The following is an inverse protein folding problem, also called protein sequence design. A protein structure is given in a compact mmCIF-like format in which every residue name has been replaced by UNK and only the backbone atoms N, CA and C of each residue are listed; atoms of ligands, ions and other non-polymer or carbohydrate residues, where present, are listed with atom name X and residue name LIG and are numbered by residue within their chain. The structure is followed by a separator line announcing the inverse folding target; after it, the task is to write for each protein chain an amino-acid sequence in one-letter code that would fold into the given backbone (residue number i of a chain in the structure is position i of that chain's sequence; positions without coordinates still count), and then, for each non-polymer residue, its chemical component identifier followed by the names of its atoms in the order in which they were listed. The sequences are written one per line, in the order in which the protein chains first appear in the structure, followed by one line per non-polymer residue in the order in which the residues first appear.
data_IF_156799501595
#
_entry.id   IF_156799501595
#
_cell.length_a   1.000
_cell.length_b   1.000
_cell.length_c   1.000
_cell.angle_alpha   90.00
_cell.angle_beta   90.00
_cell.angle_gamma   90.00
#
_symmetry.space_group_name_H-M   'P 1'
#
loop_
_entity.id
_entity.type
_entity.pdbx_description
1 polymer ?
#
# COMPACT_ATOMS: atom_id res chain seq x y z
N UNK A 1 -8.03 -4.45 -58.95
CA UNK A 1 -8.69 -3.47 -57.46
C UNK A 1 -7.59 -4.07 -56.53
N UNK A 2 -6.80 -3.27 -55.79
CA UNK A 2 -5.49 -3.08 -55.10
C UNK A 2 -6.21 -3.25 -53.65
N UNK A 3 -6.82 -3.95 -52.84
CA UNK A 3 -6.29 -4.22 -51.07
C UNK A 3 -5.01 -4.67 -50.26
N UNK A 4 -4.25 -4.45 -50.35
CA UNK A 4 -3.20 -4.38 -49.16
C UNK A 4 -3.45 -4.63 -47.87
N UNK A 5 -3.68 -5.63 -47.15
CA UNK A 5 -4.37 -5.94 -45.91
C UNK A 5 -3.49 -5.64 -44.86
N UNK A 6 -3.86 -4.09 -44.56
CA UNK A 6 -2.83 -3.27 -43.35
C UNK A 6 -2.73 -3.80 -42.02
N UNK A 7 -3.37 -4.49 -41.56
CA UNK A 7 -3.51 -5.67 -40.19
C UNK A 7 -1.97 -6.68 -40.03
N UNK A 8 -0.75 -6.47 -41.05
CA UNK A 8 0.57 -6.97 -41.14
C UNK A 8 1.14 -6.32 -40.36
N UNK A 9 0.96 -5.52 -39.40
CA UNK A 9 2.70 -5.47 -38.48
C UNK A 9 1.69 -4.52 -37.24
N UNK A 10 1.69 -6.05 -36.01
CA UNK A 10 1.96 -5.45 -34.62
C UNK A 10 2.47 -6.78 -34.47
N UNK A 11 3.74 -7.10 -34.17
CA UNK A 11 4.55 -8.05 -33.15
C UNK A 11 4.64 -6.88 -32.09
N UNK A 12 3.87 -7.97 -31.31
CA UNK A 12 3.92 -7.46 -29.73
C UNK A 12 5.19 -7.97 -29.08
N UNK A 13 5.90 -6.56 -28.62
CA UNK A 13 6.87 -6.90 -27.96
C UNK A 13 6.73 -7.87 -27.13
N UNK A 14 7.80 -9.37 -26.60
CA UNK A 14 7.66 -10.31 -25.62
C UNK A 14 8.16 -9.31 -24.47
N UNK A 15 7.54 -8.74 -23.43
CA UNK A 15 7.91 -7.74 -22.61
C UNK A 15 7.89 -9.13 -21.54
N UNK A 16 8.93 -9.63 -21.10
CA UNK A 16 9.12 -10.29 -19.36
C UNK A 16 8.09 -9.51 -18.46
N UNK A 17 7.08 -10.56 -18.45
CA UNK A 17 5.68 -10.48 -17.35
C UNK A 17 6.82 -11.49 -16.37
N UNK A 18 7.78 -11.18 -15.51
CA UNK A 18 8.20 -11.56 -13.90
C UNK A 18 6.56 -10.78 -13.34
N UNK A 19 5.68 -11.67 -13.81
CA UNK A 19 4.85 -11.62 -13.08
C UNK A 19 4.65 -12.22 -11.72
N UNK A 20 4.77 -11.75 -10.54
CA UNK A 20 4.56 -11.91 -8.75
C UNK A 20 3.39 -13.31 -9.05
N UNK A 21 3.68 -14.32 -8.96
CA UNK A 21 2.43 -14.99 -8.75
C UNK A 21 1.95 -14.26 -7.55
N UNK A 22 0.05 -14.37 -8.21
CA UNK A 22 -0.85 -13.74 -7.48
C UNK A 22 -1.01 -14.63 -6.15
N UNK A 23 -0.57 -13.77 -5.10
CA UNK A 23 -0.82 -14.03 -3.49
C UNK A 23 -1.99 -14.35 -3.30
N UNK A 24 -3.03 -15.61 -3.34
CA UNK A 24 -4.31 -15.72 -3.39
C UNK A 24 -4.45 -15.77 -1.48
N UNK A 25 -5.11 -14.40 -0.81
CA UNK A 25 -5.33 -14.34 0.06
C UNK A 25 -6.43 -15.45 0.35
N UNK A 26 -6.24 -15.96 1.57
CA UNK A 26 -7.63 -16.82 2.13
C UNK A 26 -8.30 -16.24 2.16
N UNK A 27 -9.40 -16.90 2.47
CA UNK A 27 -11.04 -16.23 2.93
C UNK A 27 -10.44 -15.43 4.21
N UNK A 28 -10.78 -14.42 4.35
CA UNK A 28 -10.39 -13.54 5.63
C UNK A 28 -11.25 -13.77 7.12
N UNK A 29 -10.52 -14.14 7.84
CA UNK A 29 -11.58 -13.89 8.90
C UNK A 29 -11.47 -12.86 9.71
N UNK A 30 -12.42 -12.17 10.73
CA UNK A 30 -12.76 -11.52 10.96
C UNK A 30 -11.78 -11.31 12.30
N UNK A 31 -11.42 -12.03 12.95
CA UNK A 31 -10.38 -12.18 13.89
C UNK A 31 -8.97 -11.73 13.37
N UNK A 32 -8.17 -11.95 11.90
CA UNK A 32 -7.41 -11.34 11.37
C UNK A 32 -7.07 -10.05 10.64
N UNK A 33 -8.44 -9.55 10.47
CA UNK A 33 -8.75 -8.09 10.61
C UNK A 33 -8.57 -7.72 11.51
N UNK A 34 -8.80 -7.71 12.54
CA UNK A 34 -9.02 -7.35 14.29
C UNK A 34 -7.58 -6.86 14.33
N UNK A 35 -6.72 -8.44 14.55
CA UNK A 35 -5.37 -8.38 14.58
C UNK A 35 -4.40 -7.47 13.82
N UNK A 36 -4.55 -7.07 12.54
CA UNK A 36 -4.07 -6.31 11.48
C UNK A 36 -4.49 -4.82 12.16
N UNK A 37 -5.67 -4.79 12.24
CA UNK A 37 -5.82 -3.18 12.93
C UNK A 37 -5.34 -3.05 14.21
N UNK A 38 -5.75 -3.70 15.36
CA UNK A 38 -4.77 -3.51 16.61
C UNK A 38 -3.20 -3.42 16.27
N UNK A 39 -2.59 -4.41 15.63
CA UNK A 39 -0.77 -4.44 15.24
C UNK A 39 -0.67 -2.38 14.54
N UNK A 40 -1.46 -2.10 14.22
CA UNK A 40 -1.46 -0.41 13.71
C UNK A 40 -1.72 0.15 14.51
N UNK A 41 -2.32 0.05 15.87
CA UNK A 41 -2.60 0.86 16.86
C UNK A 41 -3.97 1.73 16.68
N UNK A 42 -4.83 0.98 15.55
CA UNK A 42 -6.02 1.52 15.07
C UNK A 42 -7.35 1.44 15.60
N UNK A 43 -7.81 2.56 16.10
CA UNK A 43 -9.62 2.43 16.61
C UNK A 43 -10.23 0.92 15.58
N UNK A 44 -10.62 0.11 16.51
CA UNK A 44 -11.61 -1.25 15.48
C UNK A 44 -12.88 -0.34 15.05
N UNK A 45 -13.52 -0.11 15.81
CA UNK A 45 -14.83 0.67 16.01
C UNK A 45 -15.19 1.63 15.62
N UNK A 46 -14.32 2.58 15.70
CA UNK A 46 -14.34 3.95 14.99
C UNK A 46 -13.46 4.87 14.12
N UNK A 47 -13.52 6.05 13.61
CA UNK A 47 -12.76 6.29 13.10
C UNK A 47 -11.69 7.36 13.81
N UNK A 48 -10.68 7.99 13.14
CA UNK A 48 -9.90 8.40 14.26
C UNK A 48 -10.07 9.69 13.99
N UNK A 49 -9.63 11.06 14.46
CA UNK A 49 -10.36 12.47 14.37
C UNK A 49 -9.68 12.90 13.11
N UNK A 50 -8.06 12.40 12.73
CA UNK A 50 -7.65 13.15 11.27
C UNK A 50 -8.45 12.26 10.18
N UNK A 51 -9.32 11.01 10.32
CA UNK A 51 -9.80 10.18 9.50
C UNK A 51 -11.16 10.98 9.55
N UNK A 52 -11.70 11.76 10.05
CA UNK A 52 -13.61 12.28 10.05
C UNK A 52 -12.79 13.03 9.36
N UNK A 53 -12.19 13.87 9.57
CA UNK A 53 -11.56 15.16 9.27
C UNK A 53 -11.00 15.12 7.54
N UNK A 54 -10.29 14.55 7.37
CA UNK A 54 -10.50 13.64 5.76
C UNK A 54 -11.15 13.33 5.03
N UNK A 55 -12.61 13.12 5.65
CA UNK A 55 -13.70 12.46 4.94
C UNK A 55 -14.75 13.15 4.33
N UNK A 56 -14.61 14.63 5.46
CA UNK A 56 -15.75 15.69 5.47
C UNK A 56 -16.20 16.39 4.48
N UNK A 57 -17.12 16.36 3.83
CA UNK A 57 -17.83 16.72 2.69
C UNK A 57 -17.57 15.57 1.59
N UNK A 58 -17.30 13.90 1.71
CA UNK A 58 -17.27 12.85 0.50
C UNK A 58 -18.47 12.46 0.76
N UNK A 59 -19.19 11.64 0.03
CA UNK A 59 -20.28 10.79 0.56
C UNK A 59 -19.50 9.57 1.21
N UNK A 60 -18.53 9.17 1.91
CA UNK A 60 -17.79 8.52 3.29
C UNK A 60 -18.53 8.77 4.08
N UNK A 61 -18.57 10.31 4.37
CA UNK A 61 -19.12 11.23 5.72
C UNK A 61 -20.58 10.37 6.03
N UNK A 62 -21.55 9.93 5.15
CA UNK A 62 -22.34 9.75 5.69
C UNK A 62 -22.46 8.08 5.48
N UNK A 63 -21.49 6.91 5.69
CA UNK A 63 -21.72 5.99 5.68
C UNK A 63 -20.27 5.05 6.79
N UNK A 64 -20.11 5.82 8.24
CA UNK A 64 -19.09 5.35 8.86
C UNK A 64 -18.86 4.31 8.76
N UNK A 65 -19.47 3.72 9.56
CA UNK A 65 -19.47 1.63 9.82
C UNK A 65 -18.58 1.23 8.22
N UNK A 66 -19.17 1.53 6.98
CA UNK A 66 -18.86 0.69 5.73
C UNK A 66 -17.55 1.29 5.45
N UNK A 67 -17.19 2.98 5.62
CA UNK A 67 -16.17 3.63 5.77
C UNK A 67 -14.68 2.68 6.60
N UNK A 68 -15.25 2.40 7.46
CA UNK A 68 -14.43 1.68 8.87
C UNK A 68 -14.75 0.25 8.14
N UNK A 69 -15.07 -0.48 7.52
CA UNK A 69 -14.93 -2.11 7.27
C UNK A 69 -14.33 -1.71 6.03
N UNK A 70 -14.14 -0.81 4.71
CA UNK A 70 -12.97 -0.42 4.43
C UNK A 70 -11.74 -0.28 4.82
N UNK A 71 -11.38 0.72 5.83
CA UNK A 71 -10.16 0.82 6.33
C UNK A 71 -9.47 -0.32 6.84
N UNK A 72 -10.47 -0.87 7.82
CA UNK A 72 -10.15 -2.51 8.40
C UNK A 72 -9.22 -3.10 7.61
N UNK A 73 -9.45 -3.44 6.75
CA UNK A 73 -9.45 -4.31 5.41
C UNK A 73 -8.65 -3.51 4.59
N UNK A 74 -8.02 -2.35 4.36
CA UNK A 74 -6.90 -2.14 3.93
C UNK A 74 -6.05 -2.07 4.63
N UNK A 75 -5.99 -1.92 6.13
CA UNK A 75 -4.98 -2.18 7.27
C UNK A 75 -4.72 -3.56 7.20
N UNK A 76 -5.56 -4.56 7.03
CA UNK A 76 -5.31 -6.12 6.69
C UNK A 76 -4.52 -6.43 5.48
N UNK A 77 -5.07 -6.36 4.36
CA UNK A 77 -4.00 -6.17 3.50
C UNK A 77 -2.94 -5.67 3.34
N UNK A 78 -2.60 -4.45 4.00
CA UNK A 78 -1.29 -3.59 4.20
C UNK A 78 -0.52 -4.28 4.85
N UNK A 79 -0.89 -5.20 5.98
CA UNK A 79 0.00 -6.46 6.78
C UNK A 79 0.19 -7.61 5.98
N UNK A 80 -0.48 -7.49 5.30
CA UNK A 80 -0.37 -8.83 4.10
C UNK A 80 1.28 -8.46 3.26
N UNK A 81 1.01 -7.51 2.71
CA UNK A 81 1.78 -7.21 1.98
C UNK A 81 2.57 -6.08 2.05
N UNK A 82 3.01 -5.88 3.08
CA UNK A 82 4.06 -4.35 3.66
C UNK A 82 5.70 -4.77 3.67
N UNK A 83 5.66 -6.42 3.52
CA UNK A 83 7.23 -7.06 3.21
C UNK A 83 7.39 -6.82 1.73
N UNK A 84 6.47 -7.13 1.18
CA UNK A 84 6.82 -7.49 0.06
C UNK A 84 6.94 -5.81 -1.03
N UNK A 85 6.62 -5.08 -0.40
CA UNK A 85 6.58 -3.84 -0.96
C UNK A 85 5.42 -2.83 -0.95
N UNK A 86 4.62 -2.50 -2.20
CA UNK A 86 3.68 -1.19 -1.87
C UNK A 86 2.55 -2.23 -2.23
N UNK A 87 1.12 -1.65 -1.33
CA UNK A 87 -0.23 -1.89 -1.70
C UNK A 87 -0.70 -0.56 -3.28
N UNK A 88 -1.69 -1.77 -4.07
CA UNK A 88 -1.93 -1.19 -4.81
C UNK A 88 -3.73 -0.98 -4.90
N UNK A 89 -4.17 0.02 -5.40
CA UNK A 89 -5.81 -0.18 -5.45
C UNK A 89 -6.21 -1.34 -6.87
N UNK A 90 -5.40 -1.98 -7.11
CA UNK A 90 -5.79 -2.72 -7.91
C UNK A 90 -5.33 -4.36 -7.26
N UNK A 91 -4.70 -4.22 -6.84
CA UNK A 91 -4.46 -5.69 -5.61
C UNK A 91 -5.34 -5.26 -4.69
N UNK A 92 -6.28 -4.35 -4.01
CA UNK A 92 -7.13 -4.46 -3.55
C UNK A 92 -8.63 -4.83 -3.85
N UNK A 93 -9.03 -4.68 -5.34
CA UNK A 93 -9.92 -4.47 -6.08
C UNK A 93 -9.86 -6.32 -6.00
N UNK A 94 -8.79 -6.89 -6.77
CA UNK A 94 -8.73 -8.11 -6.96
C UNK A 94 -9.35 -9.48 -5.54
N UNK A 95 -8.78 -8.82 -4.78
CA UNK A 95 -9.10 -9.26 -3.09
C UNK A 95 -10.34 -8.93 -2.13
N UNK A 96 -11.76 -7.70 -3.01
CA UNK A 96 -12.25 -7.36 -2.71
C UNK A 96 -13.79 -8.76 -2.33
N UNK A 97 -14.18 -9.06 -1.59
CA UNK A 97 -14.79 -9.87 -1.58
C UNK A 97 -16.32 -9.71 -1.12
N UNK A 98 -16.77 -8.65 -1.59
CA UNK A 98 -18.03 -8.04 -1.92
C UNK A 98 -18.75 -8.28 -2.56
N UNK A 99 -20.08 -8.87 -2.99
CA UNK A 99 -20.74 -9.68 -3.73
C UNK A 99 -22.27 -7.89 -4.03
N UNK A 100 -22.34 -8.12 -4.97
CA UNK A 100 -23.98 -7.35 -5.49
C UNK A 100 -23.79 -5.76 -5.44
N UNK A 101 -24.54 -4.86 -5.25
CA UNK A 101 -24.61 -3.47 -4.94
C UNK A 101 -23.54 -3.24 -4.48
N UNK A 102 -23.58 -3.70 -3.12
CA UNK A 102 -22.45 -3.47 -2.03
C UNK A 102 -20.69 -3.41 -2.36
N UNK A 103 -20.68 -3.77 -3.38
CA UNK A 103 -19.47 -3.86 -4.45
C UNK A 103 -19.64 -3.10 -4.87
N UNK A 104 -20.78 -2.14 -5.69
CA UNK A 104 -20.22 -1.19 -6.47
C UNK A 104 -19.77 0.22 -5.60
N UNK A 105 -20.29 -0.04 -4.58
CA UNK A 105 -19.89 1.19 -3.54
C UNK A 105 -18.92 0.85 -2.96
N UNK A 106 -17.97 -0.12 -2.32
CA UNK A 106 -17.42 -0.48 -1.99
C UNK A 106 -15.90 0.19 -2.74
N UNK A 107 -16.12 -0.42 -3.87
CA UNK A 107 -14.99 -0.33 -4.82
C UNK A 107 -15.20 0.95 -5.49
N UNK A 108 -15.84 2.12 -5.16
CA UNK A 108 -16.02 3.96 -5.42
C UNK A 108 -15.15 4.15 -3.89
N UNK A 109 -15.66 3.36 -2.79
CA UNK A 109 -15.12 4.10 -1.44
C UNK A 109 -13.40 3.80 -1.15
N UNK A 110 -12.98 2.98 -1.93
CA UNK A 110 -11.58 2.30 -2.05
C UNK A 110 -10.50 3.26 -2.37
N UNK A 111 -11.06 3.99 -3.43
CA UNK A 111 -9.86 4.64 -3.75
C UNK A 111 -9.37 5.79 -2.77
N UNK A 112 -10.66 6.94 -1.90
CA UNK A 112 -10.60 7.98 -0.97
C UNK A 112 -9.95 6.89 -0.05
N UNK A 113 -10.30 5.86 0.77
CA UNK A 113 -9.83 5.51 2.26
C UNK A 113 -8.29 5.35 1.75
N UNK A 114 -8.26 4.33 0.95
CA UNK A 114 -6.93 4.16 0.21
C UNK A 114 -5.54 5.66 0.14
N UNK A 115 -6.02 6.48 -0.62
CA UNK A 115 -5.54 7.68 -0.70
C UNK A 115 -5.43 8.40 0.84
N UNK A 116 -6.69 8.65 1.23
CA UNK A 116 -6.53 9.05 2.84
C UNK A 116 -5.33 8.31 4.05
N UNK A 117 -5.02 7.34 3.71
CA UNK A 117 -4.60 6.27 4.68
C UNK A 117 -3.15 6.36 4.17
N UNK A 118 -3.21 6.47 2.96
CA UNK A 118 -1.42 7.07 2.50
C UNK A 118 -0.43 8.47 2.89
N UNK A 119 -1.41 9.34 2.73
CA UNK A 119 -1.37 10.75 3.01
C UNK A 119 -1.32 10.37 4.57
N UNK A 120 -1.61 9.66 5.53
CA UNK A 120 -1.74 9.70 7.19
C UNK A 120 -0.23 8.79 7.11
N UNK A 121 0.04 8.07 6.12
CA UNK A 121 1.42 7.09 6.36
C UNK A 121 0.98 5.64 7.39
N UNK A 122 -0.14 5.33 7.04
CA UNK A 122 -0.89 4.57 7.82
C UNK A 122 -0.75 3.05 6.65
N UNK A 123 -0.51 3.45 5.61
CA UNK A 123 -0.48 2.26 4.60
C UNK A 123 0.92 3.25 3.71
N UNK A 124 1.34 1.95 2.87
CA UNK A 124 2.32 2.59 1.84
C UNK A 124 3.53 3.21 2.49
N UNK A 125 3.82 3.92 3.60
CA UNK A 125 4.83 4.20 4.35
C UNK A 125 6.13 3.34 4.09
N UNK A 126 7.03 3.80 4.10
CA UNK A 126 7.92 3.53 3.37
C UNK A 126 8.36 3.21 1.92
N UNK A 127 7.46 2.56 0.74
CA UNK A 127 7.34 2.49 -0.50
C UNK A 127 7.52 3.18 -1.15
N UNK A 128 7.34 4.64 -0.53
CA UNK A 128 8.02 6.07 -1.69
C UNK A 128 9.64 6.50 -1.68
N UNK A 129 10.30 6.44 -0.97
CA UNK A 129 11.51 6.26 -0.69
C UNK A 129 12.13 5.38 0.33
N UNK A 130 13.26 4.72 0.16
CA UNK A 130 14.37 3.94 1.05
C UNK A 130 15.05 5.79 1.35
N UNK A 131 14.99 6.62 2.00
CA UNK A 131 15.83 7.46 1.92
C UNK A 131 16.75 7.31 2.09
N UNK A 132 17.68 6.25 1.95
CA UNK A 132 19.33 5.99 2.52
C UNK A 132 19.62 7.70 3.54
N UNK A 133 19.78 7.90 4.20
CA UNK A 133 20.40 8.61 4.68
C UNK A 133 21.64 7.85 4.76
N UNK A 134 22.88 8.44 3.42
CA UNK A 134 24.41 8.37 3.38
C UNK A 134 24.67 9.00 4.37
N UNK A 135 25.17 8.44 5.98
CA UNK A 135 26.18 9.51 6.86
C UNK A 135 27.22 9.47 5.94
N UNK A 136 27.48 10.55 5.39
CA UNK A 136 29.01 10.09 4.82
C UNK A 136 29.59 10.01 6.38
N UNK A 137 30.43 9.22 6.75
CA UNK A 137 31.43 8.93 7.91
C UNK A 137 32.68 10.00 7.48
N UNK A 138 32.69 10.80 7.60
CA UNK A 138 33.35 11.95 7.63
C UNK A 138 34.71 11.57 8.02
N UNK A 139 35.83 10.87 6.98
CA UNK A 139 37.38 10.60 6.72
C UNK A 139 38.19 11.80 7.41
N UNK A 140 37.66 12.23 8.66
CA UNK A 140 38.78 13.25 9.22
C UNK A 140 39.40 12.51 10.49
N UNK A 141 40.64 11.81 10.17
CA UNK A 141 41.29 11.02 11.64
C UNK A 141 42.36 10.39 10.66
N UNK A 142 43.41 10.75 10.21
CA UNK A 142 44.73 10.19 9.94
C UNK A 142 44.87 9.57 10.97
N UNK A 143 46.49 8.40 10.15
CA UNK A 143 47.31 7.86 11.17
C UNK A 143 47.96 7.87 12.61
N UNK A 144 47.51 7.64 13.10
CA UNK A 144 48.01 7.45 14.94
C UNK A 144 49.27 7.29 14.74
N UNK A 145 50.48 8.02 13.77
CA UNK A 145 51.60 8.03 14.49
C UNK A 145 52.40 7.25 15.41
N UNK A 146 52.25 5.93 15.75
CA UNK A 146 52.45 5.79 17.27
C UNK A 146 54.28 6.52 17.49
N UNK A 147 53.92 7.28 18.44
CA UNK A 147 55.71 7.51 18.84
C UNK A 147 55.62 6.64 20.30
N UNK A 148 56.71 5.93 20.01
CA UNK A 148 57.72 4.92 21.45
C UNK A 148 58.16 6.49 21.77
N UNK A 149 58.44 6.39 23.06
CA UNK A 149 59.08 7.56 23.65
C UNK A 149 59.64 6.50 24.51
N UNK A 150 61.26 6.08 24.34
CA UNK A 150 62.17 5.12 25.03
C UNK A 150 63.01 6.70 25.76
N UNK A 151 62.81 6.68 26.98
CA UNK A 151 63.72 7.05 28.41
C UNK A 151 63.40 5.92 29.78
#
# INVERSE_FOLDING_TARGET
DERADPLALASEPAEARGGATPVLVPAVEQEEVHRAVLEQQMPWWELTPPEVVGYRGTPLESYPRRTLAVRNFLAYLWKCVRASGRLTIDFVSRHLLVRGLQRVWTMQAVPHVFNLLSRLGLINFSAGHRLSIRIPLSSHGGPLRAQRSTV
#
